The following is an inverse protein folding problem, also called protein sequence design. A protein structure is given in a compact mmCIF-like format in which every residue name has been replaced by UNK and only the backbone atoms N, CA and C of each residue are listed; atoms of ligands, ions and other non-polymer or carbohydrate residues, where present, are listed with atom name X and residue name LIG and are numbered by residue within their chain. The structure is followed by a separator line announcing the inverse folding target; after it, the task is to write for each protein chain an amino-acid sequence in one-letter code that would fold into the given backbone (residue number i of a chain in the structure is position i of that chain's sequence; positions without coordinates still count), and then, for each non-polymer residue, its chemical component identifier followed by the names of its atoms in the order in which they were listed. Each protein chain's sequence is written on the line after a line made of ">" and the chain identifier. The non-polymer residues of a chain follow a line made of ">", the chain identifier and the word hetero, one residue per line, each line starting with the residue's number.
data_IF_974151663681
#
_entry.id   IF_974151663681
#
_cell.length_a   1.000
_cell.length_b   1.000
_cell.length_c   1.000
_cell.angle_alpha   90.00
_cell.angle_beta   90.00
_cell.angle_gamma   90.00
#
_symmetry.space_group_name_H-M   'P 1'
#
loop_
_entity.id
_entity.type
_entity.pdbx_description
1 polymer ?
#
# COMPACT_ATOMS: atom_id res chain seq x y z
N UNK A 1 -34.02 -49.26 -3.16
CA UNK A 1 -32.45 -49.32 -3.38
C UNK A 1 -32.07 -48.13 -4.39
N UNK A 2 -33.27 -47.45 -5.34
CA UNK A 2 -33.38 -46.71 -6.02
C UNK A 2 -33.70 -45.09 -5.79
N UNK A 3 -34.95 -45.51 -4.82
CA UNK A 3 -34.83 -43.85 -3.60
C UNK A 3 -33.69 -43.39 -3.00
N UNK A 4 -33.05 -44.20 -1.96
CA UNK A 4 -31.51 -44.25 -1.57
C UNK A 4 -30.64 -43.46 -2.27
N UNK A 5 -30.89 -44.01 -3.42
CA UNK A 5 -29.78 -43.56 -4.27
C UNK A 5 -29.90 -42.15 -4.79
N UNK A 6 -31.09 -41.83 -5.09
CA UNK A 6 -31.65 -40.69 -5.32
C UNK A 6 -31.48 -39.57 -3.95
N UNK A 7 -31.98 -39.91 -3.23
CA UNK A 7 -31.61 -38.93 -1.48
C UNK A 7 -30.27 -38.85 -1.38
N UNK A 8 -29.37 -39.76 -1.42
CA UNK A 8 -27.86 -39.70 -1.71
C UNK A 8 -27.24 -38.70 -2.82
N UNK A 9 -27.40 -39.03 -3.54
CA UNK A 9 -27.35 -38.01 -5.06
C UNK A 9 -28.04 -36.21 -4.61
N UNK A 10 -29.20 -36.50 -4.22
CA UNK A 10 -29.25 -35.30 -3.81
C UNK A 10 -28.71 -34.73 -2.68
N UNK A 11 -28.40 -35.54 -1.83
CA UNK A 11 -27.32 -35.19 -0.70
C UNK A 11 -26.08 -34.01 -0.90
N UNK A 12 -25.65 -34.88 -1.98
CA UNK A 12 -23.92 -34.71 -2.53
C UNK A 12 -24.20 -33.66 -3.33
N UNK A 13 -25.26 -33.63 -4.32
CA UNK A 13 -25.54 -31.77 -4.88
C UNK A 13 -25.45 -30.61 -4.24
N UNK A 14 -26.20 -30.89 -2.58
CA UNK A 14 -26.89 -29.74 -1.73
C UNK A 14 -25.38 -29.71 -1.07
N UNK A 15 -24.80 -30.50 -0.87
CA UNK A 15 -23.87 -30.64 0.51
C UNK A 15 -22.69 -29.86 -0.81
N UNK A 16 -22.02 -30.13 -1.88
CA UNK A 16 -21.63 -29.69 -2.81
C UNK A 16 -21.40 -28.30 -3.47
N UNK A 17 -22.94 -28.02 -3.60
CA UNK A 17 -23.51 -26.63 -3.78
C UNK A 17 -23.34 -25.11 -3.08
N UNK A 18 -23.28 -25.98 -1.53
CA UNK A 18 -22.75 -25.51 -0.30
C UNK A 18 -21.56 -24.82 0.00
N UNK A 19 -20.87 -25.47 -0.48
CA UNK A 19 -19.07 -25.78 -0.49
C UNK A 19 -18.63 -25.03 -1.41
N UNK A 20 -19.01 -25.11 -2.75
CA UNK A 20 -18.80 -24.17 -3.98
C UNK A 20 -19.43 -22.61 -3.52
N UNK A 21 -20.67 -22.03 -3.01
CA UNK A 21 -20.49 -21.19 -2.94
C UNK A 21 -20.24 -20.70 -1.69
N UNK A 22 -19.66 -21.02 -0.79
CA UNK A 22 -18.72 -20.61 0.54
C UNK A 22 -17.47 -20.61 0.26
N UNK A 23 -16.95 -21.38 -0.91
CA UNK A 23 -15.07 -21.03 -1.49
C UNK A 23 -15.35 -19.48 -2.11
N UNK A 24 -16.39 -19.76 -3.24
CA UNK A 24 -16.46 -18.21 -4.15
C UNK A 24 -16.66 -17.24 -2.84
N UNK A 25 -17.62 -17.27 -2.29
CA UNK A 25 -17.86 -16.30 -1.30
C UNK A 25 -16.19 -15.64 -0.53
N UNK A 26 -15.96 -16.69 0.41
CA UNK A 26 -14.56 -16.69 0.74
C UNK A 26 -13.67 -15.99 -0.18
N UNK A 27 -13.54 -16.82 -1.62
CA UNK A 27 -12.41 -15.61 -2.36
C UNK A 27 -12.50 -14.54 -2.91
N UNK A 28 -13.63 -14.30 -3.40
CA UNK A 28 -14.33 -12.57 -3.54
C UNK A 28 -13.99 -11.55 -2.48
N UNK A 29 -14.48 -11.97 -0.99
CA UNK A 29 -13.83 -11.32 0.58
C UNK A 29 -12.34 -11.20 0.34
N UNK A 30 -11.73 -12.46 0.01
CA UNK A 30 -10.39 -12.12 0.08
C UNK A 30 -9.39 -11.46 -1.23
N UNK A 31 -10.12 -11.38 -2.19
CA UNK A 31 -10.12 -10.48 -3.15
C UNK A 31 -9.49 -8.76 -2.73
N UNK A 32 -11.30 -8.45 -1.87
CA UNK A 32 -11.88 -7.18 -1.34
C UNK A 32 -11.01 -6.93 -0.61
N UNK A 33 -10.41 -7.62 0.52
CA UNK A 33 -9.58 -7.43 1.56
C UNK A 33 -8.22 -6.83 1.08
N UNK A 34 -7.65 -7.64 -0.17
CA UNK A 34 -6.56 -7.81 -0.73
C UNK A 34 -6.42 -6.25 -1.85
N UNK A 35 -7.63 -6.47 -2.40
CA UNK A 35 -7.73 -4.84 -2.88
C UNK A 35 -7.96 -3.49 -2.16
N UNK A 36 -8.40 -3.29 -0.37
CA UNK A 36 -8.45 -2.30 0.34
C UNK A 36 -6.84 -2.48 1.03
N UNK A 37 -6.03 -3.33 1.31
CA UNK A 37 -4.80 -3.80 1.60
C UNK A 37 -3.76 -3.57 0.38
N UNK A 38 -4.05 -2.66 -0.22
CA UNK A 38 -2.80 -1.79 -1.43
C UNK A 38 -2.70 -0.37 -1.35
N UNK A 39 -1.65 0.27 -0.93
CA UNK A 39 -1.19 1.04 -0.78
C UNK A 39 -1.20 1.81 -2.44
N UNK A 40 -1.16 1.14 -3.59
CA UNK A 40 -0.73 1.58 -4.45
C UNK A 40 -2.31 1.29 -5.71
N UNK A 41 -3.27 1.22 -5.84
CA UNK A 41 -4.66 0.73 -6.10
C UNK A 41 -4.01 0.27 -7.61
N UNK A 42 -4.32 -1.23 -7.87
CA UNK A 42 -3.84 -2.03 -9.48
C UNK A 42 -2.40 -2.77 -9.19
N UNK A 43 -1.73 -2.54 -7.99
CA UNK A 43 -0.38 -2.85 -7.39
C UNK A 43 -0.72 -3.68 -6.58
N UNK A 44 -0.30 -5.04 -6.15
CA UNK A 44 -0.09 -6.07 -4.93
C UNK A 44 0.72 -5.48 -4.31
N UNK A 45 0.12 -5.70 -2.86
CA UNK A 45 0.85 -5.27 -1.80
C UNK A 45 1.90 -6.80 -1.11
N UNK A 46 2.52 -6.65 -0.56
CA UNK A 46 3.51 -7.98 0.23
C UNK A 46 2.39 -7.67 1.60
N UNK A 47 2.22 -6.70 1.97
CA UNK A 47 1.35 -6.31 3.56
C UNK A 47 0.49 -7.56 3.66
N UNK A 48 0.75 -7.93 4.85
CA UNK A 48 -0.68 -8.84 5.45
C UNK A 48 -1.51 -8.20 5.21
N UNK A 49 -2.64 -9.49 4.98
CA UNK A 49 -4.44 -8.34 5.13
C UNK A 49 -5.07 -8.79 6.75
N UNK A 50 -4.08 -8.96 7.77
CA UNK A 50 -4.03 -9.05 9.14
C UNK A 50 -3.80 -7.27 9.68
N UNK A 51 -2.89 -6.64 9.19
CA UNK A 51 -2.42 -5.49 9.11
C UNK A 51 -4.43 -4.14 8.72
N UNK A 52 -4.82 -4.74 8.13
CA UNK A 52 -5.92 -3.82 7.89
C UNK A 52 -6.81 -3.82 9.00
N UNK A 53 -6.58 -4.60 10.27
CA UNK A 53 -7.59 -4.27 11.49
C UNK A 53 -6.65 -4.42 12.53
N UNK A 54 -4.93 -4.41 12.21
CA UNK A 54 -4.18 -4.61 13.35
C UNK A 54 -3.98 -2.95 14.38
N UNK A 55 -3.69 -3.28 15.18
CA UNK A 55 -2.76 -1.84 15.91
C UNK A 55 -1.36 -1.75 15.99
N UNK A 56 -1.03 -2.82 15.05
CA UNK A 56 0.38 -2.92 15.14
C UNK A 56 1.32 -1.33 14.82
N UNK A 57 2.44 -1.36 15.27
CA UNK A 57 3.00 0.04 14.42
C UNK A 57 2.98 0.11 12.82
N UNK A 58 3.66 -0.79 12.56
CA UNK A 58 3.82 -1.30 10.97
C UNK A 58 2.39 -1.18 10.13
N UNK A 59 1.21 -1.28 10.73
CA UNK A 59 -0.25 -1.82 10.52
C UNK A 59 -0.03 -0.06 10.37
N UNK A 60 0.10 0.82 11.38
CA UNK A 60 -0.10 2.19 11.55
C UNK A 60 0.36 2.60 10.50
N UNK A 61 1.78 2.94 10.18
CA UNK A 61 2.61 2.94 9.11
C UNK A 61 2.22 2.90 7.56
N UNK A 62 1.50 1.57 7.29
CA UNK A 62 1.19 1.11 6.11
C UNK A 62 -0.70 2.07 5.86
N UNK A 63 -1.33 1.84 6.69
CA UNK A 63 -2.32 3.14 7.00
C UNK A 63 -2.43 4.20 5.80
N UNK A 64 -1.18 5.20 6.57
CA UNK A 64 -0.88 6.11 6.56
C UNK A 64 0.09 6.79 5.09
N UNK A 65 0.36 5.74 4.78
CA UNK A 65 1.24 5.64 3.16
C UNK A 65 0.18 5.46 2.32
N UNK A 66 -1.01 4.32 2.90
CA UNK A 66 -1.77 4.40 1.84
C UNK A 66 -2.78 5.59 1.41
N UNK A 67 -3.10 6.31 2.51
CA UNK A 67 -3.94 8.03 2.82
C UNK A 67 -3.09 8.20 2.16
N UNK A 68 -1.69 8.74 2.44
CA UNK A 68 -1.14 9.56 1.39
C UNK A 68 -1.04 9.63 0.12
N UNK A 69 -0.72 8.18 -0.39
CA UNK A 69 -1.15 7.59 -1.92
C UNK A 69 -2.63 8.28 -2.87
N UNK A 70 -3.42 7.71 -1.85
CA UNK A 70 -5.06 8.51 -1.92
C UNK A 70 -4.66 9.57 -2.12
N UNK A 71 -4.15 10.44 -1.34
CA UNK A 71 -4.12 11.98 -1.74
C UNK A 71 -3.62 12.37 -2.78
N UNK A 72 -2.24 11.79 -2.90
CA UNK A 72 -1.24 12.22 -4.19
C UNK A 72 -2.13 12.02 -5.46
N UNK A 73 -3.21 10.69 -5.95
CA UNK A 73 -4.26 10.44 -7.01
C UNK A 73 -5.30 11.37 -7.02
N UNK A 74 -5.80 12.60 -5.79
CA UNK A 74 -7.24 12.87 -6.00
C UNK A 74 -6.13 14.53 -6.19
N UNK A 75 -5.19 14.89 -6.45
CA UNK A 75 -4.53 16.03 -6.95
C UNK A 75 -4.74 16.25 -8.33
N UNK A 76 -5.55 17.04 -8.58
CA UNK A 76 -6.02 17.43 -10.23
C UNK A 76 -4.98 18.36 -10.54
N UNK A 77 -3.43 17.92 -11.10
CA UNK A 77 -2.62 18.39 -11.52
C UNK A 77 -2.58 18.85 -12.96
N UNK A 78 -1.73 20.00 -13.64
CA UNK A 78 -1.54 20.19 -14.74
C UNK A 78 -0.28 18.83 -15.12
N UNK A 79 -0.98 17.90 -16.39
CA UNK A 79 -0.48 16.84 -16.56
C UNK A 79 0.70 16.98 -17.78
N UNK A 80 1.90 17.18 -16.57
CA UNK A 80 3.00 17.68 -17.78
C UNK A 80 3.96 16.16 -17.98
N UNK A 81 4.98 16.05 -18.30
CA UNK A 81 5.96 14.87 -18.35
C UNK A 81 6.51 14.94 -16.70
N UNK A 82 6.60 15.69 -16.39
CA UNK A 82 7.43 16.12 -15.32
C UNK A 82 6.27 15.89 -14.06
N UNK A 83 5.16 16.09 -14.44
CA UNK A 83 4.39 15.66 -12.88
C UNK A 83 4.17 14.18 -12.75
N UNK A 84 4.13 13.73 -14.45
CA UNK A 84 3.51 12.54 -14.64
C UNK A 84 5.02 11.30 -13.80
N UNK A 85 5.75 11.71 -14.16
CA UNK A 85 7.89 11.23 -13.93
C UNK A 85 7.58 11.28 -12.21
N UNK A 86 7.21 12.27 -11.18
CA UNK A 86 7.33 12.54 -10.10
C UNK A 86 6.26 11.42 -9.80
N UNK A 87 5.21 11.81 -9.67
CA UNK A 87 3.66 11.55 -9.38
C UNK A 87 4.55 9.34 -9.46
N UNK A 88 4.79 9.28 -10.26
CA UNK A 88 5.73 7.54 -10.42
C UNK A 88 6.29 7.40 -9.58
N UNK A 89 7.28 8.37 -9.39
CA UNK A 89 8.53 7.76 -8.60
C UNK A 89 8.15 7.73 -7.04
N UNK A 90 7.04 9.03 -6.79
CA UNK A 90 6.29 8.60 -4.92
C UNK A 90 5.53 7.53 -5.09
N UNK A 91 4.72 7.07 -6.03
CA UNK A 91 4.08 5.34 -5.93
C UNK A 91 5.40 4.57 -5.58
N UNK A 92 6.13 4.75 -6.38
CA UNK A 92 7.23 3.58 -6.25
C UNK A 92 8.23 3.69 -5.10
N UNK A 93 8.33 4.43 -4.38
CA UNK A 93 8.98 4.70 -3.37
C UNK A 93 7.99 4.64 -2.11
N UNK A 94 6.57 4.62 -2.35
CA UNK A 94 5.66 4.27 -1.55
C UNK A 94 5.79 2.42 -1.36
N UNK A 95 6.09 1.95 -2.64
CA UNK A 95 5.91 0.71 -2.56
C UNK A 95 7.23 -0.11 -1.83
N UNK A 96 8.29 0.53 -2.24
CA UNK A 96 9.24 0.34 -1.76
C UNK A 96 9.51 0.63 -0.02
N UNK A 97 8.59 1.07 0.53
CA UNK A 97 9.01 1.31 1.84
C UNK A 97 7.72 0.61 2.73
N UNK A 98 6.70 0.21 1.78
CA UNK A 98 5.46 -1.08 2.41
C UNK A 98 6.04 -2.11 2.22
N UNK A 99 7.18 -2.34 1.59
CA UNK A 99 7.61 -3.74 1.48
C UNK A 99 8.71 -4.23 2.29
N UNK A 100 9.33 -2.95 2.85
CA UNK A 100 10.43 -2.80 4.34
C UNK A 100 9.36 -2.74 5.48
N UNK A 101 8.65 -2.27 5.25
CA UNK A 101 7.53 -2.10 6.83
C UNK A 101 7.40 -3.66 6.88
N UNK A 102 6.78 -4.78 6.03
CA UNK A 102 6.63 -6.25 6.18
C UNK A 102 8.03 -6.83 6.56
N UNK A 103 9.16 -6.31 5.79
CA UNK A 103 10.18 -6.89 6.71
C UNK A 103 10.55 -6.80 8.27
N UNK A 104 10.48 -5.31 8.51
CA UNK A 104 10.81 -5.19 9.88
C UNK A 104 9.13 -5.65 11.06
N UNK A 105 8.08 -5.85 10.46
CA UNK A 105 7.37 -7.07 10.84
C UNK A 105 8.05 -8.57 11.09
N UNK A 106 8.69 -9.14 10.69
CA UNK A 106 9.66 -10.35 10.42
C UNK A 106 10.30 -10.28 11.38
N UNK A 107 11.09 -9.28 11.97
CA UNK A 107 11.99 -9.40 12.75
C UNK A 107 11.64 -9.66 14.72
N UNK A 108 12.38 -9.96 15.41
CA UNK A 108 12.86 -9.70 16.85
C UNK A 108 12.24 -8.47 17.32
N UNK A 109 11.41 -8.17 18.52
CA UNK A 109 11.16 -7.18 19.17
C UNK A 109 12.55 -6.13 19.25
N UNK A 110 13.62 -6.41 19.91
CA UNK A 110 14.91 -5.86 20.01
C UNK A 110 15.41 -5.19 18.76
N UNK A 111 15.64 -5.19 17.29
CA UNK A 111 15.57 -5.26 16.27
C UNK A 111 14.26 -4.27 15.63
N UNK A 112 13.62 -4.33 16.10
CA UNK A 112 12.34 -4.14 15.43
C UNK A 112 12.13 -2.88 15.83
N UNK A 113 11.89 -2.40 16.98
CA UNK A 113 11.83 -0.81 17.78
C UNK A 113 12.57 0.02 17.01
N UNK A 114 14.13 -0.12 17.08
CA UNK A 114 15.15 0.19 16.29
C UNK A 114 14.54 0.88 14.57
N UNK A 115 14.17 0.08 13.90
CA UNK A 115 14.00 0.17 12.85
C UNK A 115 13.12 0.55 12.43
N UNK A 116 12.09 0.79 13.32
CA UNK A 116 10.09 0.99 13.34
C UNK A 116 10.44 2.83 13.55
N UNK A 117 11.36 2.88 14.27
CA UNK A 117 11.64 5.02 14.47
C UNK A 117 12.14 5.36 12.72
N UNK A 118 13.09 4.62 12.50
CA UNK A 118 13.76 4.90 11.15
C UNK A 118 12.56 4.71 9.64
N UNK A 119 12.15 3.70 10.09
CA UNK A 119 10.88 3.95 8.95
C UNK A 119 9.63 5.23 9.19
N UNK A 120 9.48 4.97 10.39
CA UNK A 120 8.28 5.99 10.72
C UNK A 120 9.34 7.53 9.77
N UNK A 121 10.57 8.15 10.07
CA UNK A 121 11.20 9.14 9.74
C UNK A 121 10.71 9.35 7.64
N UNK A 122 11.27 7.72 7.11
CA UNK A 122 11.01 7.70 5.69
C UNK A 122 9.44 8.07 5.98
N UNK A 123 8.63 7.13 6.20
CA UNK A 123 7.30 7.17 6.13
C UNK A 123 6.81 9.42 5.87
N UNK A 124 7.75 9.97 6.98
CA UNK A 124 7.05 11.00 7.21
C UNK A 124 7.40 11.93 5.77
N UNK A 125 9.13 11.35 5.38
CA UNK A 125 9.28 12.26 4.10
C UNK A 125 8.61 11.80 2.87
N UNK A 126 8.13 11.07 2.98
CA UNK A 126 6.91 10.14 1.87
C UNK A 126 5.80 11.29 1.85
N UNK A 127 4.98 11.74 3.06
CA UNK A 127 3.95 12.09 3.03
C UNK A 127 4.13 13.81 2.75
N UNK A 128 5.11 14.24 3.29
CA UNK A 128 5.67 15.42 3.41
C UNK A 128 6.28 15.69 1.42
N UNK A 129 6.42 15.04 1.00
CA UNK A 129 7.20 15.08 -0.41
C UNK A 129 5.86 14.73 -1.55
N UNK A 130 4.68 14.27 -1.21
CA UNK A 130 3.30 14.17 -1.38
C UNK A 130 2.64 15.72 -1.35
N UNK A 131 2.38 15.92 -0.16
CA UNK A 131 2.26 17.68 0.58
C UNK A 131 2.75 18.38 -0.61
N UNK A 132 3.74 18.26 -0.97
CA UNK A 132 4.67 19.23 -1.70
C UNK A 132 4.18 19.31 -2.92
N UNK A 133 4.37 17.84 -3.26
CA UNK A 133 3.98 17.77 -4.87
C UNK A 133 2.27 18.22 -4.89
N UNK A 134 1.02 18.60 -4.15
CA UNK A 134 -0.41 18.84 -4.16
C UNK A 134 0.02 20.21 -4.23
N UNK A 135 1.03 20.87 -3.48
CA UNK A 135 1.34 22.37 -3.55
C UNK A 135 1.63 23.21 -5.07
N UNK A 136 2.80 22.08 -5.31
CA UNK A 136 3.30 22.46 -6.91
C UNK A 136 2.32 22.07 -8.40
N UNK A 137 1.93 20.98 -8.03
CA UNK A 137 0.98 20.45 -9.00
C UNK A 137 -0.08 21.22 -9.32
N UNK A 138 -0.76 21.86 -8.53
CA UNK A 138 -1.96 23.07 -8.70
C UNK A 138 -1.43 24.51 -8.77
N UNK A 139 -0.26 24.88 -9.08
CA UNK A 139 0.12 25.96 -8.99
C UNK A 139 0.45 26.50 -10.45
N UNK A 140 -0.07 27.32 -11.52
CA UNK A 140 0.29 27.86 -12.78
C UNK A 140 1.47 28.43 -13.35
N UNK A 141 2.03 28.52 -12.23
CA UNK A 141 3.88 28.56 -12.96
C UNK A 141 5.13 27.68 -13.03
N UNK A 142 5.21 27.41 -13.97
CA UNK A 142 6.39 26.34 -14.60
C UNK A 142 7.03 26.32 -14.07
N UNK A 143 7.73 27.66 -13.60
CA UNK A 143 9.03 27.91 -13.20
C UNK A 143 9.56 27.32 -12.01
N UNK A 144 8.69 27.69 -11.35
CA UNK A 144 8.27 27.46 -9.53
C UNK A 144 7.80 26.06 -9.61
N UNK A 145 7.10 25.68 -10.46
CA UNK A 145 6.76 23.95 -10.58
C UNK A 145 7.77 23.22 -10.78
N UNK A 146 9.25 23.55 -11.32
CA UNK A 146 10.36 22.46 -11.78
C UNK A 146 10.98 22.89 -10.41
N UNK A 147 11.23 24.01 -9.67
CA UNK A 147 11.61 23.97 -8.60
C UNK A 147 11.10 23.56 -7.70
N UNK A 148 10.25 23.44 -7.10
CA UNK A 148 9.42 22.82 -5.73
C UNK A 148 9.17 21.15 -6.27
N UNK A 149 8.94 20.55 -7.73
CA UNK A 149 9.81 19.18 -7.92
C UNK A 149 11.15 18.78 -7.95
N UNK A 150 11.73 19.12 -7.84
CA UNK A 150 13.25 19.49 -7.42
C UNK A 150 13.37 18.91 -6.08
N UNK A 151 12.69 19.79 -4.92
CA UNK A 151 12.65 19.52 -3.46
C UNK A 151 11.92 18.29 -3.74
N UNK A 152 10.92 17.83 -3.76
CA UNK A 152 10.31 16.91 -3.80
C UNK A 152 11.34 15.72 -4.01
N UNK A 153 11.96 15.85 -5.27
CA UNK A 153 12.90 14.45 -5.29
C UNK A 153 14.10 14.02 -4.60
N UNK A 154 15.01 15.14 -3.74
CA UNK A 154 15.89 15.27 -2.81
C UNK A 154 14.85 14.64 -1.31
N UNK A 155 13.42 14.90 -1.21
CA UNK A 155 13.13 14.61 0.27
C UNK A 155 13.09 12.95 -0.25
N UNK A 156 12.62 12.56 -1.68
CA UNK A 156 12.70 11.28 -1.97
C UNK A 156 13.93 10.12 -1.62
N UNK A 157 15.03 11.21 -1.97
CA UNK A 157 16.25 10.76 -1.92
C UNK A 157 16.61 10.26 -0.42
N UNK A 158 15.89 11.54 0.27
CA UNK A 158 16.26 11.12 1.94
C UNK A 158 15.72 9.91 2.48
N UNK A 159 14.63 9.68 2.01
CA UNK A 159 13.86 8.54 2.65
C UNK A 159 14.15 7.35 1.89
N UNK A 160 14.83 7.41 0.96
CA UNK A 160 16.13 6.21 0.60
C UNK A 160 17.07 6.06 1.43
N UNK A 161 17.97 7.01 1.34
CA UNK A 161 19.07 6.81 2.09
C UNK A 161 18.62 6.44 3.51
N UNK A 162 17.00 6.69 4.08
CA UNK A 162 16.72 6.39 5.62
C UNK A 162 16.41 4.95 5.62
N UNK A 163 16.10 4.74 4.15
CA UNK A 163 15.83 2.89 3.95
C UNK A 163 16.70 2.27 3.82
N UNK A 164 17.87 2.54 3.27
CA UNK A 164 19.06 1.66 3.08
C UNK A 164 19.76 1.62 3.73
N UNK A 165 20.13 2.73 5.16
CA UNK A 165 20.84 2.88 6.15
C UNK A 165 20.32 1.72 7.29
N UNK A 166 19.09 1.18 6.86
CA UNK A 166 18.60 0.43 7.92
C UNK A 166 18.88 -1.18 7.63
N UNK A 167 19.48 -1.51 6.66
CA UNK A 167 20.23 -3.28 6.00
C UNK A 167 21.55 -3.52 6.29
N UNK A 168 22.75 -2.36 7.02
CA UNK A 168 23.83 -2.58 7.29
C UNK A 168 23.82 -2.70 8.54
#
# INVERSE_FOLDING_TARGET
>A
MFVLLLLVLALVVILGGIVAIGAVALAHQRRRIAAENQVVPGKATRAPTAWARSHDPEARLHRRLRDAMTALRAVTAYDTAATVTLRADLEQSALALDDHLVAISMLHSDARTAQLAQAERAVAAVEAGVADYATAATQPDLSALEADLAGVRERLRTADDLRRGIGG
#
